data_IF_249730486791
#
_entry.id   IF_249730486791
#
_cell.length_a   1.000
_cell.length_b   1.000
_cell.length_c   1.000
_cell.angle_alpha   90.00
_cell.angle_beta   90.00
_cell.angle_gamma   90.00
#
_symmetry.space_group_name_H-M   'P 1'
#
loop_
_entity.id
_entity.type
_entity.pdbx_description
1 polymer ?
#
# COMPACT_ATOMS: atom_id res chain seq x y z
N UNK A 1 22.36 -45.91 -47.70
CA UNK A 1 22.64 -45.41 -46.36
C UNK A 1 21.76 -46.55 -45.64
N UNK A 2 21.95 -46.86 -44.44
CA UNK A 2 20.70 -47.74 -43.58
C UNK A 2 20.46 -46.97 -42.60
N UNK A 3 18.45 -47.07 -42.88
CA UNK A 3 18.18 -46.50 -41.73
C UNK A 3 18.65 -46.05 -40.35
N UNK A 4 19.19 -46.45 -39.26
CA UNK A 4 19.88 -46.66 -38.90
C UNK A 4 21.31 -45.54 -38.36
N UNK A 5 21.63 -45.42 -39.85
CA UNK A 5 23.00 -44.10 -39.48
C UNK A 5 22.29 -42.91 -39.50
N UNK A 6 21.09 -42.66 -40.10
CA UNK A 6 20.39 -41.70 -39.69
C UNK A 6 19.79 -40.83 -38.62
N UNK A 7 19.51 -42.02 -37.33
CA UNK A 7 18.77 -42.12 -36.27
C UNK A 7 20.33 -41.65 -35.38
N UNK A 8 21.42 -41.94 -35.55
CA UNK A 8 22.68 -41.31 -35.09
C UNK A 8 22.92 -40.23 -35.21
N UNK A 9 22.56 -39.46 -36.70
CA UNK A 9 22.76 -38.48 -36.70
C UNK A 9 22.38 -37.43 -36.14
N UNK A 10 21.26 -37.54 -36.01
CA UNK A 10 19.68 -36.50 -35.78
C UNK A 10 19.93 -36.75 -33.69
N UNK A 11 20.38 -37.33 -32.85
CA UNK A 11 20.63 -37.77 -31.51
C UNK A 11 22.08 -36.84 -31.22
N UNK A 12 22.49 -35.97 -32.30
CA UNK A 12 23.77 -35.36 -31.31
C UNK A 12 23.76 -33.92 -31.85
N UNK A 13 22.73 -33.45 -32.56
CA UNK A 13 22.66 -32.09 -32.33
C UNK A 13 21.65 -31.62 -31.49
N UNK A 14 21.01 -31.95 -30.45
CA UNK A 14 20.05 -31.81 -29.38
C UNK A 14 20.76 -31.69 -28.49
N UNK A 15 22.19 -31.14 -28.15
CA UNK A 15 22.49 -30.97 -26.68
C UNK A 15 23.66 -29.69 -26.70
N UNK A 16 23.44 -29.10 -26.99
CA UNK A 16 24.61 -27.94 -26.92
C UNK A 16 23.72 -26.56 -26.99
N UNK A 17 22.30 -26.37 -26.67
CA UNK A 17 22.05 -25.01 -26.49
C UNK A 17 22.32 -24.27 -24.86
N UNK A 18 23.53 -24.33 -24.74
CA UNK A 18 23.87 -23.60 -23.47
C UNK A 18 23.32 -21.84 -24.17
N UNK A 19 22.15 -21.04 -23.83
CA UNK A 19 21.62 -20.29 -23.74
C UNK A 19 23.04 -19.41 -23.06
N UNK A 20 24.08 -18.67 -24.17
CA UNK A 20 24.83 -17.25 -23.61
C UNK A 20 24.04 -16.65 -22.72
N UNK A 21 24.36 -16.11 -21.75
CA UNK A 21 23.55 -15.60 -20.72
C UNK A 21 23.35 -14.06 -21.91
N UNK A 22 22.28 -13.07 -22.25
CA UNK A 22 22.59 -12.00 -22.89
C UNK A 22 22.53 -10.99 -21.97
N UNK A 23 23.85 -10.23 -22.54
CA UNK A 23 24.71 -9.48 -21.92
C UNK A 23 23.27 -8.42 -21.09
N UNK A 24 23.15 -7.81 -19.53
CA UNK A 24 22.03 -7.35 -19.24
C UNK A 24 22.88 -5.99 -19.82
N UNK A 25 21.53 -5.08 -20.50
CA UNK A 25 21.49 -4.05 -21.40
C UNK A 25 21.63 -2.88 -20.06
N UNK A 26 21.27 -3.01 -18.68
CA UNK A 26 21.04 -2.00 -17.63
C UNK A 26 20.47 -2.80 -16.48
N UNK A 27 20.82 -2.52 -15.76
CA UNK A 27 20.83 -2.88 -14.46
C UNK A 27 19.50 -1.67 -13.45
N UNK A 28 18.18 -2.32 -12.74
CA UNK A 28 17.54 -1.67 -12.26
C UNK A 28 17.01 -1.87 -10.98
N UNK A 29 17.00 -1.42 -10.01
CA UNK A 29 17.29 -2.01 -8.13
C UNK A 29 15.70 -0.85 -7.79
N UNK A 30 14.76 -2.32 -7.28
CA UNK A 30 13.82 -1.98 -6.52
C UNK A 30 13.86 -2.11 -5.43
N UNK A 31 13.29 -1.33 -4.40
CA UNK A 31 13.33 -1.14 -2.84
C UNK A 31 11.34 -0.80 -2.53
N UNK A 32 11.29 -2.27 -2.27
CA UNK A 32 10.29 -2.72 -1.25
C UNK A 32 8.99 -3.28 -1.96
N UNK A 33 9.00 -4.68 -1.79
CA UNK A 33 8.25 -5.54 -2.61
C UNK A 33 6.39 -5.11 -2.38
N UNK A 34 5.81 -4.18 -2.20
CA UNK A 34 4.43 -3.53 -1.89
C UNK A 34 3.51 -3.50 -3.44
N UNK A 35 2.70 -2.98 -3.77
CA UNK A 35 1.92 -2.81 -4.72
C UNK A 35 2.92 -2.10 -5.82
N UNK A 36 3.35 -1.09 -5.72
CA UNK A 36 4.32 -0.38 -6.42
C UNK A 36 5.40 -0.60 -6.77
N UNK A 37 6.01 -1.73 -5.60
CA UNK A 37 7.75 -2.04 -6.06
C UNK A 37 7.56 -3.66 -7.08
N UNK A 38 6.78 -4.29 -6.29
CA UNK A 38 6.32 -5.60 -6.78
C UNK A 38 5.93 -5.53 -8.17
N UNK A 39 5.27 -4.34 -8.51
CA UNK A 39 4.54 -3.98 -10.05
C UNK A 39 5.46 -3.49 -10.98
N UNK A 40 6.59 -2.62 -10.53
CA UNK A 40 6.86 -2.36 -11.45
C UNK A 40 8.52 -3.28 -11.89
N UNK A 41 8.58 -3.87 -10.05
CA UNK A 41 10.13 -5.07 -11.35
C UNK A 41 9.57 -5.92 -12.32
N UNK A 42 7.94 -6.53 -11.96
CA UNK A 42 7.45 -7.18 -13.11
C UNK A 42 7.01 -6.91 -14.24
N UNK A 43 6.63 -5.47 -14.59
CA UNK A 43 6.51 -4.45 -15.64
C UNK A 43 7.67 -4.28 -16.44
N UNK A 44 9.30 -3.87 -15.85
CA UNK A 44 10.27 -3.55 -16.35
C UNK A 44 10.62 -5.01 -16.78
N UNK A 45 10.14 -6.10 -16.12
CA UNK A 45 11.08 -7.58 -17.09
C UNK A 45 9.84 -7.93 -18.01
N UNK A 46 8.44 -7.58 -17.97
CA UNK A 46 8.07 -7.88 -19.38
C UNK A 46 8.01 -7.17 -20.48
N UNK A 47 8.20 -5.70 -20.20
CA UNK A 47 8.02 -5.06 -21.28
C UNK A 47 9.96 -4.84 -21.90
N UNK A 48 10.74 -5.54 -20.97
CA UNK A 48 12.26 -5.11 -22.12
C UNK A 48 12.90 -6.22 -20.84
N UNK A 49 12.81 -7.98 -21.72
CA UNK A 49 13.71 -8.62 -20.45
C UNK A 49 14.94 -8.58 -20.66
N UNK A 50 15.86 -7.96 -21.43
CA UNK A 50 17.20 -7.68 -21.50
C UNK A 50 17.61 -6.37 -20.08
N UNK A 51 16.54 -6.05 -19.36
CA UNK A 51 16.75 -5.31 -17.75
C UNK A 51 16.82 -6.36 -17.30
N UNK A 52 17.72 -6.20 -16.56
CA UNK A 52 18.15 -6.82 -15.19
C UNK A 52 17.53 -6.06 -14.23
N UNK A 53 16.54 -7.00 -13.04
CA UNK A 53 15.97 -6.46 -12.55
C UNK A 53 15.82 -7.25 -10.57
N UNK A 54 16.30 -6.06 -9.72
CA UNK A 54 16.57 -6.72 -8.34
C UNK A 54 15.44 -5.94 -7.29
N UNK A 55 14.69 -6.55 -7.10
CA UNK A 55 13.90 -6.44 -5.89
C UNK A 55 14.18 -6.39 -4.83
N UNK A 56 14.75 -5.67 -4.08
CA UNK A 56 14.87 -5.76 -2.31
C UNK A 56 14.17 -5.68 -1.63
N UNK A 57 13.49 -6.61 -1.11
CA UNK A 57 12.38 -6.38 -0.04
C UNK A 57 12.73 -7.24 1.33
N UNK A 58 12.57 -6.42 2.56
CA UNK A 58 13.11 -7.09 4.38
C UNK A 58 11.98 -8.57 4.64
N UNK A 59 10.59 -8.11 3.94
CA UNK A 59 9.94 -8.94 4.73
C UNK A 59 9.76 -10.37 3.25
N UNK A 60 9.84 -11.77 4.35
CA UNK A 60 9.94 -12.79 3.28
C UNK A 60 8.43 -12.80 2.46
N UNK A 61 7.13 -12.27 2.95
CA UNK A 61 5.79 -12.22 2.40
C UNK A 61 5.59 -10.62 2.55
N UNK A 62 3.96 -10.69 1.29
CA UNK A 62 3.99 -9.38 1.56
C UNK A 62 2.44 -9.83 1.67
N UNK A 63 2.03 -8.85 3.02
CA UNK A 63 0.36 -8.67 3.28
C UNK A 63 -0.30 -7.90 2.98
N UNK A 64 -1.15 -7.67 2.04
CA UNK A 64 -2.02 -6.89 2.04
C UNK A 64 -2.93 -6.44 3.02
N UNK A 65 -2.84 -4.77 2.88
CA UNK A 65 -3.62 -4.11 3.69
C UNK A 65 -5.31 -3.70 3.17
N UNK A 66 -5.36 -3.67 1.69
CA UNK A 66 -6.76 -3.92 1.27
C UNK A 66 -7.07 -5.24 1.61
N UNK A 67 -8.82 -4.98 2.31
CA UNK A 67 -8.93 -7.01 2.35
C UNK A 67 -8.51 -6.77 4.31
N UNK A 68 -7.65 -6.59 4.97
CA UNK A 68 -7.06 -6.32 6.00
C UNK A 68 -7.97 -5.78 7.10
N UNK A 69 -9.05 -5.19 7.01
CA UNK A 69 -10.03 -4.68 8.02
C UNK A 69 -11.36 -6.13 8.08
N UNK A 70 -11.38 -6.91 6.87
CA UNK A 70 -12.14 -7.83 7.29
C UNK A 70 -11.54 -8.84 8.13
N UNK A 71 -10.35 -9.17 8.24
CA UNK A 71 -9.52 -9.80 9.26
C UNK A 71 -9.83 -9.63 10.99
N UNK A 72 -10.01 -7.88 10.55
CA UNK A 72 -9.91 -7.51 12.22
C UNK A 72 -11.27 -7.73 12.28
N UNK A 73 -12.92 -8.21 11.46
CA UNK A 73 -14.42 -8.23 11.84
C UNK A 73 -14.25 -9.91 11.51
N UNK A 74 -12.99 -11.24 11.74
CA UNK A 74 -13.38 -12.38 11.67
C UNK A 74 -14.30 -12.69 10.50
N UNK A 75 -14.16 -12.05 9.14
CA UNK A 75 -14.87 -12.60 8.14
C UNK A 75 -13.57 -13.33 7.47
N UNK A 76 -12.45 -13.45 7.77
CA UNK A 76 -11.19 -13.89 7.21
C UNK A 76 -10.07 -13.97 7.54
N UNK A 77 -9.28 -15.14 6.94
CA UNK A 77 -7.79 -15.00 8.04
C UNK A 77 -6.77 -14.31 7.50
N UNK A 78 -5.56 -13.98 7.50
CA UNK A 78 -4.26 -13.26 7.35
C UNK A 78 -4.00 -13.78 6.32
N UNK A 79 -3.89 -15.60 6.68
CA UNK A 79 -3.53 -16.49 5.00
C UNK A 79 -4.03 -15.99 4.02
N UNK A 80 -5.62 -15.41 4.05
CA UNK A 80 -6.12 -15.39 2.35
C UNK A 80 -5.54 -13.61 2.03
N UNK A 81 -4.53 -13.06 2.95
CA UNK A 81 -4.22 -11.59 2.30
C UNK A 81 -2.41 -11.69 2.31
N UNK A 82 -2.10 -12.73 2.69
CA UNK A 82 -0.32 -13.02 2.31
C UNK A 82 0.01 -13.94 1.49
N UNK A 83 0.88 -13.18 0.54
CA UNK A 83 1.50 -13.33 -0.95
C UNK A 83 3.05 -13.41 -0.59
N UNK A 84 3.72 -14.52 -1.63
CA UNK A 84 4.50 -14.68 -1.77
C UNK A 84 5.42 -13.82 -2.71
N UNK A 85 6.27 -14.18 -3.32
CA UNK A 85 7.55 -13.72 -3.99
C UNK A 85 8.09 -14.66 -5.51
N UNK A 86 7.57 -16.26 -4.87
CA UNK A 86 7.29 -16.68 -6.05
C UNK A 86 7.67 -16.10 -7.63
N UNK A 87 6.42 -16.13 -7.98
CA UNK A 87 5.81 -15.66 -9.21
C UNK A 87 6.60 -14.36 -10.04
N UNK A 88 7.45 -13.21 -9.16
CA UNK A 88 8.12 -12.81 -10.03
C UNK A 88 9.48 -13.02 -10.05
N UNK A 89 10.03 -13.91 -9.78
CA UNK A 89 11.43 -15.23 -10.11
C UNK A 89 11.05 -15.21 -10.86
N UNK A 90 9.49 -16.41 -11.56
CA UNK A 90 9.37 -16.68 -12.76
C UNK A 90 9.30 -16.29 -13.87
N UNK A 91 9.00 -14.76 -13.47
CA UNK A 91 9.44 -13.19 -14.83
C UNK A 91 10.91 -12.89 -14.62
N UNK A 92 11.40 -13.51 -14.16
CA UNK A 92 12.79 -13.57 -13.88
C UNK A 92 12.99 -11.55 -13.35
N UNK A 93 12.68 -12.10 -12.26
CA UNK A 93 12.86 -10.83 -11.17
C UNK A 93 13.70 -11.37 -10.02
N UNK A 94 15.11 -11.03 -9.81
CA UNK A 94 16.04 -11.55 -8.71
C UNK A 94 15.75 -10.44 -7.60
N UNK A 95 14.62 -11.64 -6.72
CA UNK A 95 14.73 -11.26 -5.28
C UNK A 95 15.64 -11.54 -4.56
N UNK A 96 15.87 -10.33 -3.50
CA UNK A 96 16.92 -9.96 -2.71
C UNK A 96 15.55 -9.73 -1.04
N UNK A 97 15.77 -11.05 -0.42
CA UNK A 97 15.28 -10.60 1.39
C UNK A 97 16.69 -10.15 1.84
N UNK A 98 16.34 -8.78 2.13
CA UNK A 98 17.36 -8.03 2.30
C UNK A 98 16.87 -6.20 3.17
N UNK A 99 17.53 -5.01 4.01
CA UNK A 99 16.95 -4.06 3.98
C UNK A 99 18.00 -3.12 3.07
N UNK A 100 17.38 -2.48 2.32
CA UNK A 100 18.32 -1.29 2.09
C UNK A 100 18.01 0.03 3.15
N UNK A 101 19.17 0.10 3.24
CA UNK A 101 19.69 1.24 5.08
C UNK A 101 20.39 2.64 3.70
N UNK A 102 21.11 2.39 2.86
CA UNK A 102 21.34 3.76 2.35
C UNK A 102 21.52 3.61 0.74
N UNK A 103 21.04 5.07 0.37
CA UNK A 103 21.08 5.24 -1.15
C UNK A 103 22.44 6.15 -1.23
N UNK A 104 22.98 5.81 -2.40
CA UNK A 104 24.33 6.76 -2.59
C UNK A 104 23.69 7.16 -3.99
N UNK A 105 23.30 8.46 -4.25
CA UNK A 105 22.60 8.58 -5.90
C UNK A 105 23.70 9.13 -6.74
N UNK A 106 24.92 9.36 -6.00
CA UNK A 106 26.02 10.05 -6.95
C UNK A 106 26.82 8.53 -7.58
N UNK A 107 27.52 7.43 -6.84
CA UNK A 107 28.13 6.32 -7.12
C UNK A 107 26.93 5.81 -7.77
N UNK A 108 25.72 6.08 -7.56
CA UNK A 108 24.37 4.98 -8.82
C UNK A 108 24.48 3.30 -7.74
N UNK A 109 24.73 3.76 -6.34
CA UNK A 109 24.41 2.31 -5.35
C UNK A 109 23.53 2.32 -3.99
N UNK A 110 23.15 1.37 -3.95
CA UNK A 110 22.37 1.18 -2.99
C UNK A 110 23.25 0.66 -1.88
N UNK A 111 23.13 0.21 -0.40
CA UNK A 111 23.86 -1.02 0.70
C UNK A 111 23.20 -1.17 1.43
N UNK A 112 22.72 -2.75 1.32
CA UNK A 112 22.33 -3.47 2.00
C UNK A 112 22.40 -3.50 3.64
N UNK A 113 21.52 -4.07 4.33
CA UNK A 113 21.74 -3.79 5.75
C UNK A 113 22.73 -5.19 5.67
N UNK A 114 23.02 -6.55 5.36
CA UNK A 114 23.53 -7.78 4.98
C UNK A 114 25.07 -7.06 4.57
N UNK A 115 25.56 -5.59 4.36
CA UNK A 115 26.76 -5.46 4.10
C UNK A 115 26.86 -5.01 2.68
N UNK A 116 25.91 -5.80 1.94
CA UNK A 116 26.09 -5.83 0.41
C UNK A 116 25.82 -4.26 -0.31
N UNK A 117 26.51 -4.15 -1.56
CA UNK A 117 26.29 -3.19 -2.45
C UNK A 117 25.55 -3.22 -3.51
N UNK A 118 24.56 -2.61 -4.31
CA UNK A 118 23.90 -2.93 -5.29
C UNK A 118 24.23 -1.58 -6.06
N UNK A 119 24.84 -1.20 -7.22
CA UNK A 119 24.67 -0.65 -8.17
C UNK A 119 23.61 -0.59 -8.89
N UNK A 120 23.01 0.72 -9.85
CA UNK A 120 22.41 0.62 -10.47
C UNK A 120 22.52 1.64 -11.76
N UNK A 121 21.67 1.75 -12.91
CA UNK A 121 21.17 2.38 -14.11
C UNK A 121 20.65 3.16 -13.79
N UNK A 122 18.94 2.51 -13.17
CA UNK A 122 17.76 3.31 -12.95
C UNK A 122 17.18 2.86 -10.93
N UNK A 123 16.33 3.86 -10.40
CA UNK A 123 16.18 3.22 -9.06
C UNK A 123 14.89 3.29 -9.06
N UNK A 124 13.96 2.26 -8.29
CA UNK A 124 12.58 2.50 -8.24
C UNK A 124 12.38 2.25 -6.32
N UNK A 125 11.70 3.53 -5.98
CA UNK A 125 12.00 3.48 -4.33
C UNK A 125 10.41 3.11 -4.26
N UNK A 126 9.16 2.69 -3.70
CA UNK A 126 8.31 1.83 -2.95
C UNK A 126 8.12 1.76 -1.51
N UNK A 127 8.77 2.63 -0.63
CA UNK A 127 9.26 2.34 0.67
C UNK A 127 7.86 2.27 1.38
N UNK A 128 6.78 2.97 0.69
CA UNK A 128 5.13 3.44 1.28
C UNK A 128 5.41 4.66 2.68
N UNK A 129 5.14 4.06 3.54
CA UNK A 129 4.94 5.30 4.53
C UNK A 129 5.65 4.81 5.88
N UNK A 130 5.92 5.72 6.69
CA UNK A 130 6.03 5.33 7.78
C UNK A 130 5.43 6.22 8.71
N UNK A 131 5.69 6.41 10.36
CA UNK A 131 4.50 6.61 11.26
C UNK A 131 5.26 8.29 12.13
N UNK A 132 4.44 9.06 12.19
CA UNK A 132 5.50 10.29 12.99
C UNK A 132 4.87 9.97 14.12
N UNK A 133 5.49 9.07 15.17
CA UNK A 133 5.18 8.72 16.31
C UNK A 133 5.51 9.87 17.56
N UNK A 134 6.61 10.70 17.00
CA UNK A 134 6.76 11.84 18.07
C UNK A 134 5.76 12.72 18.46
N UNK A 135 4.62 13.29 17.19
CA UNK A 135 3.39 13.48 17.03
C UNK A 135 2.58 13.36 17.95
N UNK A 136 2.35 12.30 18.80
CA UNK A 136 1.45 11.80 19.90
C UNK A 136 1.97 11.66 20.76
N UNK A 137 2.01 11.89 22.06
CA UNK A 137 3.00 12.18 23.49
C UNK A 137 2.47 10.49 24.04
N UNK A 138 3.84 10.47 24.43
CA UNK A 138 3.57 8.68 24.82
C UNK A 138 2.93 7.61 24.16
N UNK A 139 3.01 7.88 22.86
CA UNK A 139 2.65 6.79 21.72
C UNK A 139 3.88 5.97 21.62
N UNK A 140 4.96 5.84 21.54
CA UNK A 140 6.10 4.76 21.59
C UNK A 140 6.32 3.93 22.66
N UNK A 141 5.91 4.45 24.06
CA UNK A 141 6.62 3.76 25.13
C UNK A 141 4.76 3.46 25.34
N UNK A 142 3.66 3.40 25.09
CA UNK A 142 2.58 2.75 24.80
C UNK A 142 2.36 1.70 23.43
N UNK A 143 3.26 1.82 22.39
CA UNK A 143 3.01 0.70 21.61
C UNK A 143 4.29 0.00 21.89
N UNK A 144 5.61 -0.40 22.60
CA UNK A 144 6.20 -0.85 23.38
C UNK A 144 5.52 -1.52 24.68
N UNK A 145 4.43 -1.38 25.04
CA UNK A 145 3.76 -2.08 26.28
C UNK A 145 2.96 -2.83 25.85
N UNK A 146 2.53 -2.89 24.34
CA UNK A 146 1.26 -3.49 23.80
C UNK A 146 0.21 -3.02 24.43
N UNK A 147 0.41 -1.94 24.47
CA UNK A 147 -1.00 -1.16 24.91
C UNK A 147 -1.62 -0.14 23.85
N UNK A 148 -1.05 0.38 22.67
CA UNK A 148 -1.90 0.72 21.82
C UNK A 148 -1.52 0.07 20.31
N UNK A 149 -2.15 0.03 19.67
CA UNK A 149 -1.73 -0.49 18.21
C UNK A 149 -2.22 0.56 17.14
N UNK A 150 -1.22 0.27 15.96
CA UNK A 150 -1.91 1.24 15.09
C UNK A 150 -2.49 -0.38 13.93
N UNK A 151 -2.04 -0.71 13.61
CA UNK A 151 -2.25 -2.01 12.55
C UNK A 151 -2.98 -1.31 11.50
N UNK A 152 -1.85 -0.17 10.87
CA UNK A 152 -2.18 0.32 9.94
C UNK A 152 -1.21 -0.34 8.65
N UNK A 153 -0.12 -0.87 8.83
CA UNK A 153 0.52 -1.56 8.14
C UNK A 153 -0.15 -3.05 8.44
N UNK A 154 -0.43 -3.62 7.15
CA UNK A 154 -0.89 -5.34 7.68
C UNK A 154 0.15 -6.02 8.42
N UNK A 155 -0.49 -7.21 8.91
CA UNK A 155 0.79 -7.93 9.13
C UNK A 155 0.59 -8.02 10.82
N UNK A 156 1.73 -8.58 11.75
CA UNK A 156 1.67 -9.08 13.16
C UNK A 156 0.70 -8.35 14.00
N UNK A 157 1.10 -6.23 13.46
CA UNK A 157 -0.03 -5.77 14.16
C UNK A 157 -2.07 -6.04 13.93
N UNK A 158 -1.88 -6.86 13.20
CA UNK A 158 -3.41 -7.04 12.20
C UNK A 158 -3.74 -8.13 13.69
N UNK A 159 -2.80 -9.12 13.72
CA UNK A 159 -3.63 -10.07 13.94
C UNK A 159 -3.55 -10.01 15.68
N UNK A 160 -2.48 -8.65 16.19
CA UNK A 160 -2.05 -8.47 17.12
C UNK A 160 -4.04 -7.89 18.11
N UNK A 161 -4.43 -6.93 17.08
CA UNK A 161 -5.81 -6.29 17.07
C UNK A 161 -6.72 -6.72 17.79
N UNK A 162 -6.88 -8.25 15.96
CA UNK A 162 -8.15 -9.20 16.24
C UNK A 162 -8.45 -9.66 17.31
N UNK A 163 -7.21 -10.73 17.96
CA UNK A 163 -6.86 -10.88 19.56
C UNK A 163 -7.03 -10.26 20.52
N UNK A 164 -6.99 -8.58 20.72
CA UNK A 164 -7.09 -7.53 21.82
C UNK A 164 -8.90 -7.51 21.71
N UNK A 165 -9.46 -7.09 20.07
CA UNK A 165 -10.72 -7.53 20.14
C UNK A 165 -11.38 -8.68 20.70
N UNK A 166 -10.89 -9.66 20.45
CA UNK A 166 -11.52 -11.20 20.96
C UNK A 166 -11.11 -11.46 22.16
N UNK A 167 -10.55 -10.56 23.05
CA UNK A 167 -10.41 -10.61 24.14
C UNK A 167 -11.32 -9.53 24.98
N UNK A 168 -11.01 -8.88 24.60
CA UNK A 168 -12.67 -7.97 25.07
C UNK A 168 -13.33 -8.38 25.95
N UNK A 169 -14.36 -7.71 27.25
CA UNK A 169 -15.11 -8.24 27.79
C UNK A 169 -16.23 -7.39 26.56
N UNK A 170 -17.78 -8.70 26.65
CA UNK A 170 -19.19 -7.90 26.09
C UNK A 170 -19.49 -6.22 26.83
N UNK A 171 -19.32 -5.18 26.47
CA UNK A 171 -19.61 -4.23 27.14
C UNK A 171 -18.47 -3.39 26.63
N UNK A 172 -17.04 -3.96 26.56
CA UNK A 172 -16.12 -2.90 26.28
C UNK A 172 -16.02 -1.71 25.25
N UNK A 173 -14.97 -0.95 25.13
CA UNK A 173 -14.98 -0.16 24.24
C UNK A 173 -13.62 0.01 23.54
N UNK A 174 -14.05 -0.47 22.06
CA UNK A 174 -12.86 -0.08 21.10
C UNK A 174 -12.82 1.26 20.67
N UNK A 175 -11.30 2.22 21.00
CA UNK A 175 -10.83 3.60 20.32
C UNK A 175 -10.39 3.16 19.08
N UNK A 176 -10.78 3.90 18.01
CA UNK A 176 -9.73 4.17 16.42
C UNK A 176 -9.59 6.35 16.79
N UNK A 177 -8.64 6.22 16.97
CA UNK A 177 -7.83 7.55 16.50
C UNK A 177 -8.12 7.39 14.93
N UNK A 178 -8.43 8.84 14.24
CA UNK A 178 -8.07 8.37 12.35
C UNK A 178 -7.01 9.25 12.61
N UNK A 179 -5.81 9.92 12.06
CA UNK A 179 -5.25 11.15 11.78
C UNK A 179 -5.54 12.52 11.01
N UNK A 180 -5.23 13.51 10.88
CA UNK A 180 -5.09 14.17 9.99
C UNK A 180 -4.87 14.23 8.59
N UNK A 181 -5.84 14.16 7.65
CA UNK A 181 -4.81 13.99 6.00
C UNK A 181 -4.18 15.05 5.51
N UNK A 182 -3.72 14.57 4.45
CA UNK A 182 -3.40 13.61 4.05
C UNK A 182 -2.71 12.40 4.61
N UNK A 183 -3.37 10.86 4.97
CA UNK A 183 -2.87 9.66 4.90
C UNK A 183 -3.18 8.32 3.70
N UNK A 184 -2.34 7.62 4.34
CA UNK A 184 -2.73 6.33 3.52
C UNK A 184 -4.36 6.24 3.48
N UNK A 185 -4.90 5.23 2.80
CA UNK A 185 -6.01 4.75 2.49
C UNK A 185 -7.06 5.33 3.05
N UNK A 186 -7.44 6.64 2.92
CA UNK A 186 -8.74 8.03 3.00
C UNK A 186 -9.93 6.59 3.46
N UNK A 187 -10.40 5.81 2.99
CA UNK A 187 -11.47 5.81 3.23
C UNK A 187 -11.61 4.23 4.35
N UNK A 188 -9.74 3.77 4.78
CA UNK A 188 -10.42 2.40 5.57
C UNK A 188 -10.27 2.49 6.86
N UNK A 189 -9.84 3.70 7.59
CA UNK A 189 -10.41 3.64 8.92
C UNK A 189 -12.48 3.22 8.98
N UNK A 190 -12.78 3.74 8.19
CA UNK A 190 -14.36 3.91 8.01
C UNK A 190 -15.04 2.47 8.05
N UNK A 191 -14.15 2.10 6.66
CA UNK A 191 -14.05 0.69 6.75
C UNK A 191 -13.69 -0.13 7.99
N UNK A 192 -12.31 0.10 8.55
CA UNK A 192 -12.51 -0.59 9.66
C UNK A 192 -13.66 -0.42 10.93
N UNK A 193 -13.94 0.85 11.29
CA UNK A 193 -15.10 1.18 12.01
C UNK A 193 -16.10 0.13 11.83
N UNK A 194 -16.71 -0.32 10.39
CA UNK A 194 -17.59 -0.91 9.94
C UNK A 194 -17.63 -2.78 10.32
N UNK A 195 -16.33 -2.82 10.04
CA UNK A 195 -15.97 -4.72 10.60
C UNK A 195 -16.08 -4.78 11.62
N UNK A 196 -15.46 -3.93 12.71
CA UNK A 196 -15.62 -4.04 14.44
C UNK A 196 -16.67 -3.98 14.77
N UNK A 197 -17.98 -2.82 14.12
CA UNK A 197 -19.41 -2.76 14.62
C UNK A 197 -20.12 -3.80 14.20
N UNK A 198 -19.91 -4.87 12.79
CA UNK A 198 -20.12 -5.78 12.52
C UNK A 198 -19.58 -7.19 13.64
N UNK A 199 -18.45 -7.01 13.49
CA UNK A 199 -18.18 -8.42 14.82
C UNK A 199 -18.60 -7.80 15.96
N UNK A 200 -19.33 -6.76 16.80
CA UNK A 200 -19.41 -6.46 18.11
C UNK A 200 -21.22 -6.74 17.96
N UNK A 201 -22.25 -6.32 17.03
CA UNK A 201 -23.27 -7.00 16.76
C UNK A 201 -23.64 -8.08 16.84
N UNK A 202 -22.60 -9.13 15.91
CA UNK A 202 -22.95 -10.66 16.03
C UNK A 202 -22.21 -11.04 17.46
N UNK A 203 -21.27 -11.05 17.86
CA UNK A 203 -20.23 -11.26 19.25
C UNK A 203 -20.26 -10.81 20.66
N UNK A 204 -20.33 -9.40 20.60
CA UNK A 204 -20.14 -8.63 21.74
C UNK A 204 -21.59 -7.07 21.62
N UNK A 205 -22.85 -7.56 21.47
CA UNK A 205 -23.86 -6.80 21.60
C UNK A 205 -23.94 -5.54 22.39
N UNK A 206 -23.53 -5.17 23.85
CA UNK A 206 -23.09 -4.10 24.56
C UNK A 206 -21.88 -3.35 24.12
N UNK A 207 -20.60 -3.84 23.26
CA UNK A 207 -19.68 -3.17 23.43
C UNK A 207 -20.16 -1.85 22.25
N UNK A 208 -19.22 -1.20 22.22
CA UNK A 208 -19.09 0.46 21.55
C UNK A 208 -17.59 0.50 20.33
N UNK A 209 -17.84 0.99 19.41
CA UNK A 209 -16.72 1.38 18.84
C UNK A 209 -16.87 3.19 18.44
N UNK A 210 -15.68 3.43 19.36
CA UNK A 210 -15.55 4.86 19.89
C UNK A 210 -14.68 5.64 18.41
N UNK A 211 -15.09 6.72 17.38
CA UNK A 211 -14.27 7.06 16.95
C UNK A 211 -14.11 8.60 17.22
N UNK A 212 -12.35 9.25 17.14
CA UNK A 212 -11.69 10.36 17.40
C UNK A 212 -11.18 10.67 16.17
N UNK A 213 -11.69 11.12 15.22
CA UNK A 213 -11.66 12.09 13.90
C UNK A 213 -11.03 12.89 13.97
N UNK A 214 -9.72 13.18 13.65
CA UNK A 214 -9.00 14.57 13.68
C UNK A 214 -9.62 15.40 12.71
N UNK A 215 -10.00 14.68 11.95
CA UNK A 215 -10.36 15.13 10.40
C UNK A 215 -12.39 16.07 10.95
N UNK A 216 -12.69 17.15 9.89
CA UNK A 216 -14.09 17.64 10.27
C UNK A 216 -15.50 16.70 10.00
N UNK A 217 -14.92 15.75 9.35
CA UNK A 217 -15.99 14.53 9.14
C UNK A 217 -15.06 13.81 8.35
N UNK A 218 -16.03 12.21 8.02
CA UNK A 218 -15.80 11.38 7.15
C UNK A 218 -15.03 12.14 5.98
N UNK A 219 -13.46 11.70 5.80
CA UNK A 219 -12.69 11.82 4.57
C UNK A 219 -13.05 10.91 2.88
N UNK A 220 -14.12 10.35 2.92
CA UNK A 220 -14.11 9.88 2.04
C UNK A 220 -15.36 8.96 2.01
N UNK A 221 -16.13 8.94 0.89
CA UNK A 221 -17.19 8.14 1.10
C UNK A 221 -18.26 8.46 2.02
N UNK A 222 -18.37 9.75 2.59
CA UNK A 222 -19.08 9.47 4.29
C UNK A 222 -20.14 9.78 4.21
N UNK A 223 -21.13 10.28 2.73
CA UNK A 223 -22.61 9.59 3.24
C UNK A 223 -22.93 8.16 2.92
N UNK A 224 -22.37 7.36 2.49
CA UNK A 224 -22.29 6.28 2.61
C UNK A 224 -21.99 5.86 3.69
N UNK A 225 -21.37 5.83 4.28
CA UNK A 225 -20.60 5.38 5.32
C UNK A 225 -21.52 5.47 6.46
N UNK A 226 -22.11 6.63 7.12
CA UNK A 226 -23.12 7.12 7.81
C UNK A 226 -24.17 6.55 7.97
N UNK A 227 -24.84 6.22 6.70
CA UNK A 227 -25.81 5.84 6.26
C UNK A 227 -25.81 4.36 5.99
N UNK A 228 -24.74 3.83 6.18
CA UNK A 228 -24.58 2.09 6.64
C UNK A 228 -24.73 2.43 7.89
N UNK A 229 -23.96 2.91 8.71
CA UNK A 229 -23.36 2.82 10.00
C UNK A 229 -24.90 2.93 11.19
N UNK A 230 -25.98 3.67 10.55
CA UNK A 230 -27.46 4.50 11.02
C UNK A 230 -27.79 2.94 10.71
N UNK A 231 -28.09 2.70 9.86
CA UNK A 231 -29.30 1.19 9.40
C UNK A 231 -28.44 0.06 10.09
N UNK A 232 -27.49 -0.15 9.83
CA UNK A 232 -26.78 -1.82 10.12
C UNK A 232 -26.22 -1.99 11.31
N UNK A 233 -26.15 -0.74 12.14
CA UNK A 233 -25.31 -0.86 13.54
C UNK A 233 -25.39 0.57 14.54
N UNK A 234 -26.89 0.66 14.68
CA UNK A 234 -27.76 1.86 15.35
C UNK A 234 -26.97 1.45 16.61
N UNK A 235 -26.51 2.61 17.18
CA UNK A 235 -26.00 2.64 18.59
C UNK A 235 -24.97 2.28 19.18
N UNK A 236 -24.21 1.30 18.27
CA UNK A 236 -23.09 0.61 18.23
C UNK A 236 -22.08 1.89 18.07
N UNK A 237 -21.81 2.87 17.31
CA UNK A 237 -20.73 3.49 16.53
C UNK A 237 -20.93 4.73 17.22
N UNK A 238 -19.95 5.40 18.02
CA UNK A 238 -19.70 6.82 18.77
C UNK A 238 -18.79 7.43 17.69
N UNK A 239 -19.38 8.46 16.73
CA UNK A 239 -18.49 8.84 15.65
C UNK A 239 -18.13 10.36 16.07
N UNK A 240 -16.78 10.96 16.40
CA UNK A 240 -17.00 12.17 16.63
C UNK A 240 -15.44 12.67 15.78
N UNK A 241 -15.96 13.95 15.56
CA UNK A 241 -15.16 15.00 14.19
C UNK A 241 -14.21 15.60 14.78
N UNK A 242 -12.91 16.63 14.36
CA UNK A 242 -12.64 17.15 15.51
C UNK A 242 -11.94 17.07 16.47
N UNK A 243 -11.68 15.47 16.41
CA UNK A 243 -11.25 15.16 17.75
C UNK A 243 -9.70 14.71 17.57
N UNK A 244 -9.07 15.54 17.50
CA UNK A 244 -7.40 15.49 17.39
C UNK A 244 -6.94 14.00 18.45
N UNK A 245 -6.33 13.20 18.38
CA UNK A 245 -5.78 12.75 19.71
C UNK A 245 -4.37 12.90 19.24
N UNK A 246 -3.48 13.48 20.71
CA UNK A 246 -2.53 14.22 21.26
C UNK A 246 -1.57 13.32 22.03
N UNK A 247 -2.38 12.48 22.92
CA UNK A 247 -1.52 11.43 23.58
C UNK A 247 -1.97 10.74 23.61
N UNK A 248 -1.64 9.10 24.09
CA UNK A 248 -1.45 8.10 24.82
C UNK A 248 -1.30 8.14 26.17
N UNK A 249 -2.04 7.69 27.01
CA UNK A 249 -1.97 7.27 28.31
C UNK A 249 -2.63 5.92 28.81
N UNK A 250 -2.09 5.38 30.08
CA UNK A 250 -2.53 3.76 30.10
C UNK A 250 -4.12 3.68 30.31
N UNK A 251 -4.77 2.85 29.15
CA UNK A 251 -6.55 2.59 28.77
C UNK A 251 -7.25 3.94 28.59
N UNK A 252 -6.42 4.73 28.24
CA UNK A 252 -6.90 5.69 27.54
C UNK A 252 -6.10 6.75 26.38
N UNK A 253 -6.62 7.97 25.69
CA UNK A 253 -6.39 8.97 24.97
C UNK A 253 -6.82 10.01 25.41
N UNK A 254 -5.57 11.33 25.22
CA UNK A 254 -5.90 12.76 25.39
C UNK A 254 -6.08 13.33 24.01
N UNK A 255 -7.22 14.06 24.16
CA UNK A 255 -7.47 14.82 22.56
C UNK A 255 -7.12 16.21 23.21
N UNK A 256 -7.09 17.26 22.80
CA UNK A 256 -6.77 18.86 22.94
C UNK A 256 -8.20 18.53 23.69
N UNK A 257 -9.14 18.46 24.15
CA UNK A 257 -10.09 18.65 25.18
C UNK A 257 -10.36 17.94 26.25
N UNK A 258 -10.50 16.68 25.72
CA UNK A 258 -11.02 15.08 26.55
C UNK A 258 -9.72 14.37 26.69
N UNK A 259 -9.93 14.00 28.24
CA UNK A 259 -9.61 12.30 27.89
C UNK A 259 -10.92 11.30 28.12
N UNK A 260 -10.06 10.32 27.11
CA UNK A 260 -11.32 9.28 26.55
C UNK A 260 -10.56 7.93 26.92
N UNK A 261 -11.21 7.40 27.31
CA UNK A 261 -10.99 5.68 27.72
C UNK A 261 -11.06 4.37 26.75
N UNK A 262 -10.54 3.53 26.64
CA UNK A 262 -11.36 2.35 25.90
C UNK A 262 -10.17 1.16 26.53
N UNK A 263 -10.80 -0.03 25.84
CA UNK A 263 -10.33 -1.17 26.98
C UNK A 263 -9.30 -1.76 25.31
N UNK A 264 -9.78 -1.54 24.05
CA UNK A 264 -8.36 -1.74 23.04
C UNK A 264 -8.15 -0.14 22.31
N UNK A 265 -7.24 0.00 22.32
CA UNK A 265 -6.92 1.43 22.06
C UNK A 265 -6.03 1.18 20.48
N UNK A 266 -6.96 1.30 19.03
CA UNK A 266 -6.22 1.92 17.82
C UNK A 266 -5.78 2.96 17.26
N UNK A 267 -4.91 3.43 17.79
CA UNK A 267 -4.36 4.84 17.58
C UNK A 267 -3.63 4.70 16.41
N UNK A 268 -4.31 5.77 15.05
CA UNK A 268 -3.44 5.62 13.59
C UNK A 268 -2.46 6.83 13.82
N UNK A 269 -1.50 6.30 13.89
CA UNK A 269 -0.40 7.96 13.78
C UNK A 269 -0.21 8.97 12.97
N UNK A 270 0.42 10.39 12.89
CA UNK A 270 0.18 10.73 11.46
C UNK A 270 1.29 10.00 10.17
N UNK A 271 0.77 10.13 8.90
CA UNK A 271 2.42 9.70 7.71
C UNK A 271 2.59 10.57 7.04
N UNK A 272 3.79 10.10 6.75
CA UNK A 272 4.97 10.79 5.81
C UNK A 272 5.98 9.50 5.13
N UNK A 273 6.35 10.04 3.92
CA UNK A 273 7.13 8.95 3.14
C UNK A 273 7.82 8.12 4.09
N UNK A 274 8.29 7.12 3.83
CA UNK A 274 9.04 5.90 4.79
C UNK A 274 10.47 6.31 4.93
N UNK A 275 11.29 5.82 5.87
CA UNK A 275 12.77 6.09 6.74
C UNK A 275 13.44 6.26 5.36
N UNK A 276 13.61 5.33 4.78
CA UNK A 276 14.73 5.54 3.05
C UNK A 276 14.65 6.52 2.59
N UNK A 277 13.62 7.05 2.42
CA UNK A 277 13.42 8.19 1.53
C UNK A 277 13.57 9.66 2.36
N UNK A 278 13.41 9.68 3.76
CA UNK A 278 13.93 10.84 4.28
C UNK A 278 15.56 10.79 4.71
N UNK A 279 16.01 9.80 4.73
CA UNK A 279 17.29 9.24 4.66
C UNK A 279 18.30 9.71 3.52
N UNK A 280 17.53 9.54 2.62
CA UNK A 280 17.92 9.71 0.88
C UNK A 280 17.91 11.13 0.25
N UNK A 281 17.44 12.05 1.02
CA UNK A 281 17.36 13.67 0.43
C UNK A 281 15.77 13.48 -0.50
N UNK A 282 15.35 12.30 -0.70
CA UNK A 282 13.91 12.34 -1.09
C UNK A 282 12.67 13.35 -1.12
N UNK A 283 12.23 13.35 0.35
CA UNK A 283 11.45 14.30 0.95
C UNK A 283 11.52 15.46 0.57
N UNK A 284 10.67 16.33 -0.28
CA UNK A 284 10.80 17.64 -0.61
C UNK A 284 9.57 18.50 -0.36
N UNK A 285 8.44 17.99 -0.27
CA UNK A 285 7.40 18.93 0.45
C UNK A 285 6.78 18.57 1.82
N UNK A 286 6.72 19.12 2.75
CA UNK A 286 6.13 19.58 3.81
C UNK A 286 6.97 18.18 4.93
N UNK A 287 8.30 18.04 4.49
CA UNK A 287 8.68 17.12 5.79
C UNK A 287 8.36 15.55 5.60
N UNK A 288 7.48 15.44 4.79
CA UNK A 288 6.34 14.32 4.79
C UNK A 288 6.53 13.72 3.34
N UNK A 289 6.73 13.90 2.54
CA UNK A 289 6.27 13.56 0.79
C UNK A 289 7.43 14.19 -0.10
N UNK A 290 7.69 13.11 -1.11
CA UNK A 290 8.41 13.35 -2.01
C UNK A 290 7.60 13.64 -3.42
N UNK A 291 8.34 15.02 -3.66
CA UNK A 291 7.58 15.22 -5.31
C UNK A 291 8.64 14.53 -6.35
N UNK A 292 7.40 14.03 -7.38
CA UNK A 292 8.01 13.53 -8.56
C UNK A 292 7.19 13.95 -10.24
N UNK A 293 8.41 13.83 -11.00
CA UNK A 293 7.16 14.22 -12.12
C UNK A 293 6.55 12.76 -12.56
N UNK A 294 5.25 13.66 -12.73
CA UNK A 294 4.08 12.54 -12.86
C UNK A 294 3.99 11.69 -14.13
N UNK A 295 5.08 12.09 -15.36
CA UNK A 295 5.28 11.12 -16.45
C UNK A 295 6.13 10.14 -16.31
N UNK A 296 6.71 10.20 -15.61
CA UNK A 296 8.25 9.22 -15.32
C UNK A 296 8.16 8.45 -13.98
N UNK A 297 7.23 9.24 -13.10
CA UNK A 297 7.89 9.35 -11.73
C UNK A 297 8.99 9.07 -10.92
N UNK A 298 9.63 10.03 -11.56
CA UNK A 298 11.39 10.54 -11.45
C UNK A 298 11.07 11.63 -10.39
N UNK A 299 12.27 11.49 -9.41
CA UNK A 299 12.22 12.61 -8.24
C UNK A 299 12.59 13.71 -8.64
N UNK A 300 12.09 14.56 -8.47
CA UNK A 300 12.67 16.18 -8.44
C UNK A 300 14.00 16.29 -8.11
N UNK A 301 13.92 15.51 -7.00
CA UNK A 301 15.42 16.02 -6.04
C UNK A 301 16.67 15.21 -6.91
N UNK A 302 15.90 13.97 -7.32
CA UNK A 302 17.54 12.85 -7.13
C UNK A 302 17.20 12.57 -9.11
N UNK A 303 18.14 12.37 -9.91
CA UNK A 303 17.80 12.30 -11.29
C UNK A 303 18.17 10.21 -11.12
N UNK A 304 17.38 9.83 -12.05
CA UNK A 304 17.76 8.39 -12.48
C UNK A 304 16.94 7.57 -11.18
N UNK A 305 16.13 8.34 -9.99
CA UNK A 305 15.47 7.69 -8.85
C UNK A 305 14.04 7.86 -9.06
N UNK A 306 13.15 6.67 -8.89
CA UNK A 306 11.85 6.88 -9.11
C UNK A 306 10.92 6.23 -8.12
N UNK A 307 9.91 7.62 -7.22
CA UNK A 307 9.53 6.98 -6.25
C UNK A 307 7.53 7.02 -6.70
N UNK A 308 7.37 5.80 -5.97
CA UNK A 308 6.01 5.31 -5.89
C UNK A 308 5.26 5.08 -5.00
N UNK A 309 3.93 5.17 -5.07
CA UNK A 309 3.06 4.77 -4.13
C UNK A 309 2.82 5.92 -3.07
N UNK A 310 2.68 5.15 -2.06
CA UNK A 310 2.18 6.11 -0.98
C UNK A 310 3.05 7.25 -0.34
N UNK A 311 4.38 7.27 -0.71
CA UNK A 311 5.41 7.91 -0.20
C UNK A 311 5.27 9.33 -1.09
N UNK A 312 4.93 9.49 -2.19
CA UNK A 312 4.56 10.70 -3.64
C UNK A 312 3.77 11.90 -2.43
N UNK A 313 4.03 13.01 -2.98
CA UNK A 313 3.40 13.86 -2.99
C UNK A 313 1.89 13.72 -4.16
N UNK A 314 1.10 13.65 -3.39
CA UNK A 314 -0.33 13.32 -3.98
C UNK A 314 -0.74 14.37 -5.08
N UNK A 315 -1.16 13.89 -6.34
CA UNK A 315 -1.74 14.69 -7.73
C UNK A 315 -2.83 15.31 -6.82
N UNK A 316 -3.66 16.32 -7.76
CA UNK A 316 -4.50 17.23 -7.10
C UNK A 316 -5.72 15.81 -7.18
N UNK A 317 -6.72 15.57 -6.43
CA UNK A 317 -7.76 14.45 -5.82
C UNK A 317 -7.18 13.35 -6.10
N UNK A 318 -5.97 12.75 -6.28
CA UNK A 318 -5.56 11.94 -5.97
C UNK A 318 -4.96 11.45 -4.61
N UNK A 319 -5.96 9.83 -4.64
CA UNK A 319 -5.79 9.16 -3.06
C UNK A 319 -4.48 8.70 -2.75
N UNK A 320 -3.71 8.72 -1.54
CA UNK A 320 -3.00 7.54 -1.16
C UNK A 320 -3.54 6.64 -1.14
N UNK A 321 -3.32 5.59 -2.62
CA UNK A 321 -3.80 3.61 -2.07
C UNK A 321 -3.11 2.40 -3.27
N UNK A 322 -3.52 1.54 -2.46
CA UNK A 322 -2.68 0.14 -3.38
C UNK A 322 -3.23 0.50 -4.92
N UNK A 323 -4.32 0.90 -5.23
CA UNK A 323 -4.66 0.89 -6.82
C UNK A 323 -4.01 1.89 -7.36
N UNK A 324 -3.78 3.33 -6.77
CA UNK A 324 -2.31 4.23 -6.90
C UNK A 324 -1.14 3.60 -7.44
N UNK A 325 -0.48 3.03 -6.39
CA UNK A 325 0.95 2.58 -5.89
C UNK A 325 0.92 1.72 -7.50
N UNK A 326 0.22 0.68 -8.05
CA UNK A 326 -0.31 -0.01 -9.12
C UNK A 326 0.22 0.56 -10.36
N UNK A 327 -0.52 1.59 -10.56
CA UNK A 327 -0.63 2.63 -11.53
C UNK A 327 0.23 3.09 -11.48
N UNK A 328 1.15 3.95 -10.35
CA UNK A 328 2.69 4.84 -10.54
C UNK A 328 3.60 3.81 -11.11
N UNK A 329 4.00 2.76 -10.40
CA UNK A 329 4.79 1.71 -11.01
C UNK A 329 4.85 1.02 -12.41
N UNK A 330 3.31 1.06 -12.78
CA UNK A 330 3.60 1.44 -14.58
C UNK A 330 3.77 2.10 -15.34
N UNK A 331 3.20 3.64 -14.88
CA UNK A 331 4.14 5.07 -15.03
C UNK A 331 5.93 4.40 -15.56
N UNK A 332 5.82 4.19 -14.38
CA UNK A 332 7.70 4.53 -14.10
C UNK A 332 7.91 3.00 -14.99
N UNK A 333 7.89 2.18 -14.69
CA UNK A 333 8.22 1.05 -15.63
C UNK A 333 8.32 1.14 -17.56
N UNK A 334 7.00 1.67 -17.67
CA UNK A 334 6.66 2.69 -19.04
C UNK A 334 8.09 3.54 -19.53
N UNK A 335 8.29 4.49 -18.73
CA UNK A 335 9.25 5.41 -18.46
C UNK A 335 10.48 4.57 -18.53
N UNK A 336 10.93 3.94 -17.61
CA UNK A 336 12.53 3.31 -17.38
C UNK A 336 12.54 2.56 -18.78
N UNK A 337 11.97 1.77 -19.45
CA UNK A 337 12.06 1.39 -20.62
C UNK A 337 12.42 1.83 -21.22
N UNK A 338 11.01 3.07 -21.86
CA UNK A 338 11.36 3.94 -22.82
C UNK A 338 12.83 4.44 -22.85
N UNK A 339 13.17 5.41 -21.75
CA UNK A 339 14.29 5.96 -21.36
C UNK A 339 15.45 5.20 -21.72
N UNK A 340 15.66 3.64 -20.99
CA UNK A 340 16.48 2.57 -21.36
C UNK A 340 16.72 2.67 -23.04
N UNK A 341 15.65 2.61 -23.55
CA UNK A 341 15.70 2.30 -25.02
C UNK A 341 15.78 3.70 -26.11
N UNK A 342 16.12 4.62 -25.58
CA UNK A 342 16.56 5.79 -25.77
C UNK A 342 15.17 6.52 -26.33
N UNK A 343 13.62 6.15 -26.13
CA UNK A 343 12.59 6.64 -26.54
C UNK A 343 12.00 7.58 -25.27
N UNK A 344 11.21 8.73 -25.61
CA UNK A 344 10.58 9.60 -24.58
C UNK A 344 9.55 8.94 -23.88
N UNK A 345 8.95 9.07 -22.56
CA UNK A 345 8.32 8.44 -21.96
C UNK A 345 6.72 8.96 -22.60
N UNK A 346 5.60 8.22 -22.34
CA UNK A 346 4.28 8.89 -22.84
C UNK A 346 3.23 9.45 -21.66
N UNK A 347 2.47 10.60 -22.24
CA UNK A 347 1.56 10.86 -21.06
C UNK A 347 0.88 10.01 -20.40
N UNK A 348 0.93 9.58 -19.05
CA UNK A 348 0.08 8.48 -18.42
C UNK A 348 -1.67 8.96 -18.36
N UNK A 349 -2.04 7.81 -17.93
CA UNK A 349 -3.95 7.94 -18.00
C UNK A 349 -4.22 6.79 -16.93
N UNK A 350 -4.41 7.08 -15.47
CA UNK A 350 -4.77 6.65 -14.56
C UNK A 350 -6.21 6.32 -13.59
N UNK A 351 -6.12 5.44 -13.26
CA UNK A 351 -7.80 5.16 -12.93
C UNK A 351 -7.43 4.46 -11.10
N UNK A 352 -8.18 5.31 -10.25
CA UNK A 352 -8.30 4.92 -8.96
C UNK A 352 -9.33 3.94 -8.91
N UNK A 353 -9.64 2.97 -8.25
CA UNK A 353 -10.85 2.50 -7.64
C UNK A 353 -10.72 1.60 -6.40
N UNK A 354 -11.00 1.94 -5.17
CA UNK A 354 -11.21 1.65 -3.79
C UNK A 354 -12.57 1.16 -3.52
N UNK A 355 -12.65 -0.13 -2.96
CA UNK A 355 -13.88 -0.67 -2.10
C UNK A 355 -13.67 -0.49 -0.77
N UNK A 356 -14.67 -0.53 -0.03
CA UNK A 356 -14.33 -0.61 1.08
C UNK A 356 -15.60 -1.33 2.07
N UNK A 357 -15.15 -2.44 2.47
CA UNK A 357 -16.55 -3.18 3.06
C UNK A 357 -17.71 -2.73 4.08
N UNK A 358 -18.96 -2.64 4.48
CA UNK A 358 -19.75 -1.75 5.37
C UNK A 358 -20.44 -2.97 6.11
N UNK A 359 -20.39 -4.32 5.35
CA UNK A 359 -20.66 -5.39 6.46
C UNK A 359 -19.83 -6.83 5.91
N UNK A 360 -20.17 -7.79 6.34
CA UNK A 360 -19.51 -9.20 5.83
C UNK A 360 -19.49 -9.70 4.63
N UNK A 361 -20.74 -8.50 3.81
CA UNK A 361 -21.07 -9.37 2.40
C UNK A 361 -20.84 -7.94 1.68
N UNK A 362 -21.28 -6.84 1.74
CA UNK A 362 -22.01 -5.67 1.78
C UNK A 362 -20.53 -4.84 1.04
N UNK A 363 -20.04 -3.93 -0.02
CA UNK A 363 -19.55 -2.97 0.40
C UNK A 363 -20.14 -1.55 -0.50
N UNK A 364 -19.02 -0.82 -0.64
CA UNK A 364 -19.05 0.71 -1.43
C UNK A 364 -18.00 0.99 -1.95
N UNK A 365 -17.76 1.69 -3.28
CA UNK A 365 -16.96 1.62 -4.29
C UNK A 365 -16.58 3.59 -3.94
N UNK A 366 -15.91 4.37 -4.17
CA UNK A 366 -15.31 5.15 -5.20
C UNK A 366 -14.19 4.86 -6.05
N UNK A 367 -14.30 5.31 -7.50
CA UNK A 367 -13.49 5.51 -8.34
C UNK A 367 -13.15 6.86 -9.29
N UNK A 368 -11.76 7.15 -9.72
CA UNK A 368 -11.57 8.55 -10.44
C UNK A 368 -10.32 8.00 -11.61
N UNK A 369 -10.53 8.84 -12.23
CA UNK A 369 -9.64 8.91 -13.64
C UNK A 369 -8.94 9.99 -13.53
N UNK A 370 -7.42 9.81 -13.91
CA UNK A 370 -6.65 10.99 -13.73
C UNK A 370 -5.85 11.18 -15.34
N UNK A 371 -5.75 12.64 -16.03
CA UNK A 371 -5.29 12.13 -17.02
C UNK A 371 -3.76 13.22 -17.12
N UNK A 372 -2.92 13.35 -17.85
CA UNK A 372 -1.50 14.46 -17.44
C UNK A 372 -2.65 15.58 -18.47
N UNK A 373 -1.79 16.94 -17.76
CA UNK A 373 -2.21 18.38 -17.95
C UNK A 373 -0.93 18.42 -17.84
N UNK A 374 -0.98 19.21 -19.51
CA UNK A 374 0.78 19.47 -19.89
C UNK A 374 1.06 21.45 -19.35
N UNK A 375 -0.15 21.56 -19.32
CA UNK A 375 -0.34 23.36 -18.82
C UNK A 375 -0.20 23.58 -17.41
N UNK A 376 -0.43 22.42 -16.42
CA UNK A 376 0.04 22.40 -14.96
C UNK A 376 1.33 21.11 -14.52
N UNK A 377 1.84 20.48 -15.37
CA UNK A 377 2.86 19.74 -15.39
C UNK A 377 2.54 18.13 -14.08
N UNK A 378 1.45 18.06 -14.03
CA UNK A 378 0.78 17.25 -13.32
C UNK A 378 -0.62 16.10 -13.70
N UNK A 379 -0.89 15.43 -13.26
CA UNK A 379 -2.09 14.46 -13.32
C UNK A 379 -3.49 15.60 -12.53
N UNK A 380 -4.14 15.61 -13.18
CA UNK A 380 -5.47 16.12 -12.73
C UNK A 380 -7.05 15.01 -12.82
N UNK A 381 -7.93 15.24 -11.91
CA UNK A 381 -8.98 14.19 -12.09
C UNK A 381 -9.80 14.77 -13.51
N UNK A 382 -10.32 13.69 -14.09
CA UNK A 382 -11.10 14.32 -15.05
C UNK A 382 -12.23 14.16 -14.84
N UNK A 383 -13.08 15.06 -15.25
CA UNK A 383 -14.75 15.69 -14.88
C UNK A 383 -15.23 14.32 -15.37
N UNK A 384 -16.14 13.91 -13.90
CA UNK A 384 -17.22 13.45 -14.55
C UNK A 384 -17.05 11.59 -14.93
N UNK A 385 -16.06 11.35 -15.01
CA UNK A 385 -15.47 10.26 -15.13
C UNK A 385 -14.85 9.53 -13.57
N UNK A 386 -15.51 8.54 -12.86
CA UNK A 386 -15.63 8.07 -12.03
C UNK A 386 -16.78 8.44 -11.11
N UNK A 387 -16.89 7.99 -9.47
CA UNK A 387 -17.77 8.46 -8.92
C UNK A 387 -17.61 7.53 -7.63
N UNK A 388 -18.70 7.33 -7.18
CA UNK A 388 -19.04 6.42 -6.09
C UNK A 388 -20.09 5.87 -5.94
N UNK A 389 -20.35 4.86 -5.16
CA UNK A 389 -21.74 3.60 -5.50
C UNK A 389 -23.36 4.62 -5.03
N UNK A 390 -24.44 4.17 -5.96
CA UNK A 390 -25.33 4.75 -5.40
C UNK A 390 -25.42 4.27 -4.09
N UNK A 391 -25.25 2.49 -3.68
CA UNK A 391 -25.74 2.54 -2.52
C UNK A 391 -24.63 1.18 -1.86
N UNK A 392 -25.02 0.64 -0.86
CA UNK A 392 -24.38 -0.36 -0.31
C UNK A 392 -24.73 -1.70 -1.36
N UNK A 393 -24.40 -2.31 -1.31
CA UNK A 393 -24.48 -3.69 -1.83
C UNK A 393 -23.51 -5.05 -2.02
N UNK A 394 -24.09 -6.26 -1.72
CA UNK A 394 -23.56 -7.63 -2.10
C UNK A 394 -22.86 -7.71 -3.27
N UNK A 395 -23.08 -7.12 -4.34
CA UNK A 395 -22.68 -6.93 -6.02
C UNK A 395 -21.08 -6.48 -5.70
N UNK A 396 -21.56 -4.97 -5.21
CA UNK A 396 -19.93 -4.24 -5.07
C UNK A 396 -18.93 -5.13 -3.69
N UNK A 397 -19.39 -6.02 -3.08
CA UNK A 397 -19.10 -6.71 -2.27
C UNK A 397 -17.67 -7.84 -2.96
N UNK A 398 -19.13 -8.49 -4.31
CA UNK A 398 -18.48 -8.86 -5.17
C UNK A 398 -17.25 -8.77 -5.82
N UNK A 399 -17.40 -7.49 -6.15
CA UNK A 399 -16.40 -6.86 -7.09
C UNK A 399 -15.06 -6.35 -6.08
N UNK A 400 -15.71 -6.01 -5.17
CA UNK A 400 -14.37 -5.96 -3.89
C UNK A 400 -13.48 -6.59 -3.74
N UNK A 401 -13.82 -7.86 -3.85
CA UNK A 401 -13.08 -9.58 -3.83
C UNK A 401 -12.46 -9.86 -5.01
N UNK A 402 -13.17 -9.34 -6.20
CA UNK A 402 -12.70 -9.61 -7.61
C UNK A 402 -11.41 -8.67 -7.70
N UNK A 403 -11.52 -7.58 -7.68
CA UNK A 403 -10.73 -6.41 -7.24
C UNK A 403 -9.50 -6.55 -6.88
N UNK A 404 -9.20 -7.64 -5.40
CA UNK A 404 -8.17 -7.65 -4.00
C UNK A 404 -7.31 -8.57 -5.33
N UNK A 405 -8.08 -9.63 -5.86
CA UNK A 405 -7.66 -10.80 -6.39
C UNK A 405 -6.98 -10.60 -7.90
N UNK A 406 -7.65 -9.57 -8.55
CA UNK A 406 -6.79 -8.87 -9.70
C UNK A 406 -5.75 -7.97 -9.50
N UNK A 407 -5.61 -7.44 -8.17
CA UNK A 407 -4.31 -6.60 -8.06
C UNK A 407 -3.15 -7.27 -7.19
N UNK A 408 -4.03 -8.11 -6.57
CA UNK A 408 -2.41 -9.10 -5.96
C UNK A 408 -1.58 -9.87 -7.10
N UNK A 409 -3.14 -10.58 -8.06
CA UNK A 409 -1.86 -11.42 -9.30
C UNK A 409 -1.55 -10.38 -10.33
N UNK A 410 -1.81 -9.09 -10.83
CA UNK A 410 -1.41 -8.44 -11.56
C UNK A 410 -0.08 -7.97 -11.11
N UNK A 411 0.25 -7.43 -9.41
CA UNK A 411 1.48 -7.33 -8.66
C UNK A 411 2.42 -8.35 -8.24
N UNK A 412 2.13 -9.56 -7.88
CA UNK A 412 2.77 -10.48 -7.86
C UNK A 412 3.00 -11.79 -8.46
N UNK A 413 1.69 -11.83 -9.00
CA UNK A 413 1.72 -13.40 -9.47
C UNK A 413 2.12 -13.03 -11.27
#
# INVERSE_FOLDING_TARGET
>A
MKRRDFLKLAGAVSLAGCATPVPSKARVVVIGGGFGGATAAKYIRLWDPSIDVVLVERESAFVSCPISNLVLGGFTGMQEITHGYDALRRHGVQVVRDEVVAIDADKRSVRLAGGNNLGYERLVVSPGIDFMFGDIEGYAAGMAAGRVLHAWKAGEQTAALRSALEAMPDGGVYLLSVPTAPYRCPPGPYERISMIAAYFKASKPRSKVLVLDANPDVTSKGPLFKRAWSELYPGIIDYRGNAKVVAVESGAVRTEFDTVRGDVLNVVPPHRAADIAAKSGLITTNNRWCDVDWRTMESKAVKGVHVLGDATLSAPGMPKSGSMANNHAKIAAAAIVAQLNGRSPESPKIINTCYSFVSGKEAIRVSSVHDWEPGQGTLVPVKGAGGVSAARSEAEGTFAWNWARTIWADSLA
#
